data_IF_295586430474
#
_entry.id   IF_295586430474
#
_cell.length_a   1.000
_cell.length_b   1.000
_cell.length_c   1.000
_cell.angle_alpha   90.00
_cell.angle_beta   90.00
_cell.angle_gamma   90.00
#
_symmetry.space_group_name_H-M   'P 1'
#
loop_
_entity.id
_entity.type
_entity.pdbx_description
1 polymer ?
#
# COMPACT_ATOMS: atom_id res chain seq x y z
N UNK A 1 19.57 4.89 -4.63
CA UNK A 1 18.62 4.91 -3.27
C UNK A 1 17.42 5.28 -3.89
N UNK A 2 16.61 3.90 -3.64
CA UNK A 2 15.33 4.09 -4.47
C UNK A 2 14.09 4.20 -3.56
N UNK A 3 13.55 5.63 -4.59
CA UNK A 3 12.78 6.29 -4.19
C UNK A 3 11.13 5.45 -4.85
N UNK A 4 10.43 4.37 -4.35
CA UNK A 4 9.18 4.00 -5.32
C UNK A 4 8.39 4.25 -4.34
N UNK A 5 8.11 5.20 -3.72
CA UNK A 5 6.06 5.44 -3.04
C UNK A 5 5.56 6.49 -4.07
N UNK A 6 5.12 6.28 -5.31
CA UNK A 6 3.96 6.86 -5.84
C UNK A 6 4.04 7.43 -7.22
N UNK A 7 3.39 6.31 -8.15
CA UNK A 7 2.59 6.74 -9.30
C UNK A 7 1.64 5.47 -9.39
N UNK A 8 0.47 6.39 -8.35
CA UNK A 8 -0.92 5.97 -8.22
C UNK A 8 -1.20 5.82 -9.92
N UNK A 9 -1.73 4.49 -10.77
CA UNK A 9 -2.70 4.35 -11.66
C UNK A 9 -4.38 5.49 -11.01
N UNK A 10 -4.49 6.28 -12.27
CA UNK A 10 -5.75 6.82 -12.08
C UNK A 10 -6.54 6.01 -12.57
N UNK A 11 -7.36 4.99 -11.53
CA UNK A 11 -8.45 4.27 -12.54
C UNK A 11 -9.64 4.92 -11.50
N UNK A 12 -10.53 5.17 -12.37
CA UNK A 12 -11.91 6.15 -11.98
C UNK A 12 -12.86 5.37 -11.15
N UNK A 13 -13.48 6.08 -10.25
CA UNK A 13 -14.85 5.76 -10.29
C UNK A 13 -15.01 4.75 -8.55
N UNK A 14 -13.94 3.92 -8.12
CA UNK A 14 -14.65 2.95 -6.93
C UNK A 14 -13.87 2.55 -6.04
N UNK A 15 -12.71 3.46 -5.31
CA UNK A 15 -11.16 3.34 -5.09
C UNK A 15 -11.41 3.54 -3.80
N UNK A 16 -12.41 3.89 -3.14
CA UNK A 16 -12.69 4.15 -1.50
C UNK A 16 -12.18 2.89 -0.37
N UNK A 17 -11.90 1.80 -1.10
CA UNK A 17 -11.77 0.65 -0.13
C UNK A 17 -10.62 -0.16 -0.97
N UNK A 18 -9.74 0.38 -1.60
CA UNK A 18 -8.55 -0.57 -2.32
C UNK A 18 -7.51 0.23 -1.51
N UNK A 19 -5.66 -0.96 -1.63
CA UNK A 19 -4.74 -0.29 -1.31
C UNK A 19 -3.91 -0.93 -2.33
N UNK A 20 -2.70 -0.08 -2.76
CA UNK A 20 -1.97 -0.81 -3.48
C UNK A 20 -1.03 -1.31 -2.41
N UNK A 21 -0.12 -1.75 -2.42
CA UNK A 21 1.32 -2.33 -1.69
C UNK A 21 2.23 -3.17 -3.37
N UNK A 22 3.40 -2.96 -2.62
CA UNK A 22 4.96 -3.74 -3.76
C UNK A 22 4.12 -5.25 -2.93
N UNK A 23 4.41 -6.37 -3.67
CA UNK A 23 4.32 -7.37 -3.11
C UNK A 23 5.31 -7.71 -2.70
N UNK A 24 7.10 -7.47 -2.44
CA UNK A 24 7.87 -8.10 -1.22
C UNK A 24 6.75 -7.02 0.31
N UNK A 25 6.58 -6.36 0.00
CA UNK A 25 5.94 -5.80 1.34
C UNK A 25 4.59 -6.46 2.18
N UNK A 26 3.94 -6.95 0.75
CA UNK A 26 3.02 -7.81 1.07
C UNK A 26 3.08 -9.13 1.93
N UNK A 27 3.94 -9.84 1.11
CA UNK A 27 5.17 -11.24 1.10
C UNK A 27 5.49 -11.17 2.73
N UNK A 28 5.78 -10.47 3.06
CA UNK A 28 6.74 -10.15 4.20
C UNK A 28 5.51 -10.17 5.56
N UNK A 29 4.93 -8.99 5.24
CA UNK A 29 3.47 -8.87 6.40
C UNK A 29 2.85 -10.00 6.11
N UNK A 30 2.59 -10.99 5.08
CA UNK A 30 1.80 -12.03 5.45
C UNK A 30 2.47 -13.55 6.04
N UNK A 31 3.45 -13.70 5.39
CA UNK A 31 4.40 -14.76 5.85
C UNK A 31 5.02 -14.79 7.10
N UNK A 32 5.58 -13.30 7.65
CA UNK A 32 6.78 -13.29 8.79
C UNK A 32 5.85 -12.38 9.92
N UNK A 33 4.44 -11.79 9.90
CA UNK A 33 3.09 -11.20 10.86
C UNK A 33 2.15 -11.34 10.41
N UNK A 34 1.50 -12.57 10.16
CA UNK A 34 0.05 -12.83 10.06
C UNK A 34 -0.90 -12.58 11.11
N UNK A 35 0.13 -12.73 12.53
CA UNK A 35 -0.96 -12.21 13.71
C UNK A 35 -1.45 -10.79 13.61
N UNK A 36 -0.74 -9.58 13.18
CA UNK A 36 -0.93 -8.39 13.25
C UNK A 36 -2.26 -8.17 11.90
N UNK A 37 -1.58 -9.27 10.87
CA UNK A 37 -3.02 -8.88 9.66
C UNK A 37 -4.35 -9.63 10.78
N UNK A 38 -3.93 -10.58 11.39
CA UNK A 38 -5.59 -10.84 11.78
C UNK A 38 -5.68 -10.02 13.49
N UNK A 39 -5.08 -9.60 14.16
CA UNK A 39 -5.38 -8.60 14.90
C UNK A 39 -6.50 -7.21 14.56
N UNK A 40 -5.50 -6.69 12.67
CA UNK A 40 -6.15 -5.77 12.35
C UNK A 40 -7.95 -6.10 11.17
N UNK A 41 -7.79 -7.31 11.19
CA UNK A 41 -9.22 -7.49 10.44
C UNK A 41 -10.20 -8.11 11.52
N UNK A 42 -10.15 -8.63 12.88
CA UNK A 42 -10.90 -8.56 13.72
C UNK A 42 -11.16 -7.10 14.53
N UNK A 43 -10.07 -6.36 15.01
CA UNK A 43 -10.44 -5.00 15.57
C UNK A 43 -11.34 -4.37 14.45
N UNK A 44 -11.31 -3.78 13.44
CA UNK A 44 -12.29 -3.41 12.40
C UNK A 44 -13.28 -3.89 11.47
N UNK A 45 -13.49 -5.41 11.38
CA UNK A 45 -14.44 -6.55 11.52
C UNK A 45 -14.50 -6.03 9.55
N UNK A 46 -13.08 -6.53 9.29
CA UNK A 46 -13.06 -6.17 8.12
C UNK A 46 -12.03 -7.51 7.09
N UNK A 47 -12.65 -8.28 6.13
CA UNK A 47 -11.70 -8.98 5.39
C UNK A 47 -10.57 -7.87 4.36
N UNK A 48 -9.14 -8.49 4.14
CA UNK A 48 -8.76 -7.93 3.32
C UNK A 48 -8.40 -9.11 1.88
N UNK A 49 -8.53 -8.77 0.80
CA UNK A 49 -8.76 -9.42 -0.63
C UNK A 49 -7.83 -9.18 -1.34
N UNK A 50 -7.13 -9.90 -2.55
CA UNK A 50 -5.91 -9.47 -3.09
C UNK A 50 -7.20 -9.46 -4.32
N UNK A 51 -7.27 -7.90 -5.17
CA UNK A 51 -8.46 -7.57 -6.01
C UNK A 51 -7.94 -7.42 -7.32
N UNK A 52 -6.63 -7.19 -7.44
CA UNK A 52 -5.67 -6.90 -8.43
C UNK A 52 -4.15 -7.52 -8.26
N UNK A 53 -3.20 -8.07 -9.41
CA UNK A 53 -2.19 -8.32 -9.53
C UNK A 53 -1.18 -7.65 -10.31
N UNK A 54 -0.11 -7.28 -10.37
CA UNK A 54 0.81 -6.72 -11.41
C UNK A 54 2.40 -7.83 -11.29
N UNK A 55 2.71 -7.17 -11.86
CA UNK A 55 4.47 -7.79 -11.57
C UNK A 55 5.25 -7.53 -10.39
N UNK A 56 4.49 -6.62 -9.56
CA UNK A 56 4.99 -5.68 -8.59
C UNK A 56 4.46 -4.97 -7.71
N UNK A 57 3.56 -5.21 -7.93
CA UNK A 57 2.42 -4.63 -6.90
C UNK A 57 0.83 -5.60 -6.83
N UNK A 58 0.32 -5.91 -5.25
CA UNK A 58 -1.03 -5.70 -5.36
C UNK A 58 -1.95 -4.86 -4.68
N UNK A 59 -3.33 -4.61 -5.82
CA UNK A 59 -4.20 -4.11 -5.41
C UNK A 59 -5.19 -4.65 -4.25
N UNK A 60 -5.41 -4.39 -3.29
CA UNK A 60 -5.83 -4.71 -1.69
C UNK A 60 -7.25 -4.80 -1.96
N UNK A 61 -8.32 -5.04 -1.49
CA UNK A 61 -9.48 -4.73 -1.33
C UNK A 61 -9.85 -4.97 -0.01
N UNK A 62 -10.52 -3.89 1.09
CA UNK A 62 -11.39 -4.29 2.33
C UNK A 62 -12.58 -4.15 1.64
N UNK A 63 -13.54 -5.36 2.95
CA UNK A 63 -14.53 -5.57 2.92
C UNK A 63 -15.42 -5.33 3.99
N UNK A 64 -16.15 -5.11 4.85
CA UNK A 64 -17.08 -4.97 5.96
C UNK A 64 -17.18 -6.92 6.00
N UNK A 65 -16.58 -6.99 7.17
CA UNK A 65 -17.49 -8.74 7.87
C UNK A 65 -18.33 -8.06 8.95
N UNK A 66 -20.06 -9.02 8.92
CA UNK A 66 -20.40 -8.56 10.12
C UNK A 66 -21.98 -8.51 9.38
N UNK A 67 -23.64 -8.39 10.58
CA UNK A 67 -24.21 -8.01 10.29
C UNK A 67 -24.18 -6.39 10.33
N UNK A 68 -25.67 -6.05 9.68
CA UNK A 68 -25.37 -4.77 9.78
C UNK A 68 -26.25 -4.01 10.58
N UNK A 69 -25.80 -3.09 11.17
CA UNK A 69 -25.54 -1.77 10.58
C UNK A 69 -23.65 -1.50 10.41
N UNK A 70 -22.69 -1.90 9.85
CA UNK A 70 -21.46 -1.17 10.16
C UNK A 70 -21.19 0.01 10.35
N UNK A 71 -20.25 0.77 11.13
CA UNK A 71 -20.59 2.10 11.66
C UNK A 71 -19.77 2.55 10.24
N UNK A 72 -20.32 3.74 9.76
CA UNK A 72 -20.14 4.51 8.52
C UNK A 72 -18.98 5.04 8.35
N UNK A 73 -18.32 4.84 9.30
CA UNK A 73 -16.12 5.45 9.17
C UNK A 73 -15.00 3.93 9.31
N UNK A 74 -15.75 2.53 9.94
CA UNK A 74 -15.29 1.18 9.86
C UNK A 74 -13.82 1.26 8.76
N UNK A 75 -14.66 1.39 7.64
CA UNK A 75 -13.36 1.05 6.33
C UNK A 75 -12.11 2.37 6.55
N UNK A 76 -12.90 3.27 6.64
CA UNK A 76 -11.36 4.28 6.79
C UNK A 76 -10.56 4.30 7.59
N UNK A 77 -11.19 3.46 9.01
CA UNK A 77 -9.81 3.66 10.07
C UNK A 77 -9.24 1.86 9.64
N UNK A 78 -10.08 1.11 9.20
CA UNK A 78 -9.30 0.07 8.78
C UNK A 78 -8.29 -0.13 7.40
N UNK A 79 -8.65 0.86 6.76
CA UNK A 79 -7.46 1.38 5.94
C UNK A 79 -6.33 2.37 6.38
N UNK A 80 -6.15 2.99 7.52
CA UNK A 80 -5.45 4.31 7.80
C UNK A 80 -4.61 3.06 8.90
N UNK A 81 -4.65 1.95 9.15
CA UNK A 81 -4.64 1.05 10.28
C UNK A 81 -3.74 0.10 9.07
N UNK A 82 -4.00 -0.27 8.18
CA UNK A 82 -3.41 -1.04 7.15
C UNK A 82 -2.51 -0.38 6.73
N UNK A 83 -2.56 0.90 6.11
CA UNK A 83 -1.55 1.91 5.91
C UNK A 83 -0.48 2.16 6.33
N UNK A 84 -0.73 1.91 8.04
CA UNK A 84 0.08 2.27 9.37
C UNK A 84 1.08 0.54 9.28
N UNK A 85 0.25 -0.37 9.17
CA UNK A 85 0.83 -1.72 8.96
C UNK A 85 1.78 -2.34 7.47
N UNK A 86 1.55 -1.08 6.83
CA UNK A 86 1.96 -1.64 6.03
C UNK A 86 3.77 -0.90 6.20
N UNK A 87 3.55 0.46 5.74
CA UNK A 87 4.70 1.01 6.03
C UNK A 87 6.18 0.85 7.20
N UNK A 88 5.26 0.16 8.12
CA UNK A 88 6.27 -0.55 9.48
C UNK A 88 6.58 -2.11 8.88
N UNK A 89 5.86 -3.00 8.08
CA UNK A 89 6.09 -3.93 7.28
C UNK A 89 7.80 -3.14 6.47
N UNK A 90 7.37 -2.48 5.28
CA UNK A 90 8.52 -2.05 4.71
C UNK A 90 9.63 -1.51 5.86
N UNK A 91 9.83 -1.01 6.56
CA UNK A 91 10.87 -0.73 7.57
C UNK A 91 11.41 -1.71 8.00
N UNK A 92 10.71 -3.01 8.85
CA UNK A 92 11.43 -3.81 8.97
C UNK A 92 12.00 -4.55 7.61
N UNK A 93 10.98 -5.20 6.25
CA UNK A 93 11.86 -5.44 5.62
C UNK A 93 13.19 -5.07 5.09
N UNK A 94 13.59 -3.57 4.99
CA UNK A 94 14.74 -2.96 4.23
C UNK A 94 15.87 -3.18 6.03
N UNK A 95 14.92 -3.48 6.90
CA UNK A 95 15.84 -3.43 8.12
C UNK A 95 16.64 -4.97 7.86
N UNK A 96 15.68 -5.92 7.41
CA UNK A 96 16.35 -7.36 7.28
C UNK A 96 17.31 -7.56 6.40
N UNK A 97 16.57 -6.33 5.36
CA UNK A 97 18.13 -6.53 4.42
C UNK A 97 19.21 -6.27 4.43
N UNK A 98 19.24 -4.87 5.47
CA UNK A 98 20.23 -4.48 5.96
C UNK A 98 21.18 -5.46 6.66
N UNK A 99 20.68 -5.99 7.76
CA UNK A 99 21.28 -7.11 8.45
C UNK A 99 21.47 -8.46 7.57
N UNK A 100 21.00 -8.86 6.43
CA UNK A 100 21.42 -10.04 5.83
C UNK A 100 22.50 -9.19 4.89
N UNK A 101 23.03 -8.14 4.32
CA UNK A 101 24.06 -7.59 3.80
C UNK A 101 25.21 -7.55 4.76
N UNK A 102 25.01 -7.23 5.86
CA UNK A 102 26.52 -7.15 7.10
C UNK A 102 26.99 -8.13 7.19
N UNK A 103 25.97 -9.93 7.28
CA UNK A 103 25.99 -11.07 7.15
C UNK A 103 27.01 -11.59 5.84
N UNK A 104 26.75 -11.37 4.87
CA UNK A 104 27.13 -11.18 3.94
C UNK A 104 28.47 -11.26 3.34
N UNK A 105 29.16 -10.21 4.03
CA UNK A 105 30.47 -9.44 4.05
C UNK A 105 31.65 -10.21 4.78
N UNK A 106 31.33 -11.35 5.39
CA UNK A 106 32.27 -11.76 6.15
C UNK A 106 32.92 -13.11 5.48
N UNK A 107 31.92 -13.38 4.32
CA UNK A 107 32.66 -14.58 3.41
C UNK A 107 33.85 -14.26 2.39
N UNK A 108 34.63 -12.99 2.19
CA UNK A 108 35.12 -13.04 1.08
C UNK A 108 36.27 -12.26 1.43
N UNK A 109 37.41 -13.11 1.67
CA UNK A 109 38.98 -12.99 1.73
C UNK A 109 39.79 -13.86 1.10
N UNK A 110 40.56 -13.83 0.47
CA UNK A 110 41.46 -14.07 -0.66
C UNK A 110 41.16 -15.01 -1.70
N UNK A 111 41.53 -15.40 -2.81
CA UNK A 111 42.99 -14.04 -3.55
C UNK A 111 43.71 -15.12 -4.84
N UNK A 112 44.12 -14.42 -5.48
CA UNK A 112 44.26 -15.52 -6.68
C UNK A 112 44.16 -16.86 -7.41
N UNK A 113 44.39 -17.08 -8.76
CA UNK A 113 44.79 -17.23 -9.79
C UNK A 113 44.35 -18.14 -10.84
N UNK A 114 44.83 -18.31 -12.27
CA UNK A 114 44.69 -18.42 -13.45
C UNK A 114 44.73 -19.57 -13.57
N UNK A 115 44.76 -20.61 -14.77
CA UNK A 115 43.98 -21.48 -15.22
C UNK A 115 43.90 -23.08 -15.38
N UNK A 116 43.08 -24.28 -15.28
CA UNK A 116 43.54 -25.17 -16.20
C UNK A 116 42.00 -26.26 -16.21
N UNK A 117 42.06 -26.83 -17.56
CA UNK A 117 41.71 -27.92 -18.36
C UNK A 117 40.98 -28.97 -16.69
N UNK A 118 39.87 -30.19 -17.72
CA UNK A 118 39.30 -31.45 -17.14
C UNK A 118 39.31 -31.91 -16.23
N UNK A 119 37.86 -32.32 -15.64
CA UNK A 119 36.79 -33.29 -15.81
C UNK A 119 35.62 -33.38 -15.52
N UNK A 120 35.13 -33.90 -15.88
CA UNK A 120 33.39 -34.68 -15.30
C UNK A 120 34.01 -35.28 -13.70
N UNK A 121 32.95 -34.80 -12.66
CA UNK A 121 33.42 -35.52 -11.48
C UNK A 121 32.56 -36.78 -11.61
N UNK A 122 32.23 -38.23 -10.64
CA UNK A 122 31.83 -39.37 -10.45
C UNK A 122 30.08 -38.58 -10.16
N UNK A 123 29.14 -39.78 -10.38
CA UNK A 123 28.39 -40.12 -10.22
C UNK A 123 27.69 -39.99 -8.83
N UNK A 124 26.44 -39.55 -8.47
CA UNK A 124 25.82 -39.98 -6.75
C UNK A 124 25.94 -41.53 -6.50
N UNK A 125 25.88 -41.88 -5.15
CA UNK A 125 25.73 -43.37 -4.76
C UNK A 125 24.18 -43.66 -4.73
N UNK A 126 23.93 -45.09 -4.45
CA UNK A 126 22.66 -45.65 -4.54
C UNK A 126 21.64 -45.27 -3.39
N UNK A 127 20.23 -44.92 -3.33
CA UNK A 127 19.44 -44.55 -2.63
C UNK A 127 18.85 -46.05 -2.11
N UNK A 128 19.36 -46.61 -0.60
CA UNK A 128 19.09 -47.17 0.07
C UNK A 128 17.64 -46.87 0.00
N UNK A 129 16.51 -48.38 0.00
CA UNK A 129 15.32 -48.62 0.14
C UNK A 129 14.89 -48.57 1.87
N UNK A 130 14.06 -48.09 2.30
CA UNK A 130 13.70 -47.89 3.74
C UNK A 130 12.73 -49.02 3.68
N UNK A 131 12.26 -49.74 4.63
CA UNK A 131 11.48 -50.84 4.98
C UNK A 131 9.74 -50.39 4.68
N UNK A 132 8.93 -51.12 4.39
CA UNK A 132 7.41 -50.59 4.07
C UNK A 132 7.25 -51.00 5.98
N UNK A 133 6.69 -50.08 6.54
CA UNK A 133 6.12 -50.32 8.00
C UNK A 133 4.12 -50.72 7.24
N UNK A 134 3.86 -51.58 8.21
CA UNK A 134 2.08 -52.10 7.88
C UNK A 134 1.03 -51.32 8.53
N UNK A 135 -0.04 -51.52 7.07
CA UNK A 135 -1.03 -50.44 8.36
C UNK A 135 -2.06 -50.87 9.13
N UNK A 136 -2.46 -49.99 10.33
CA UNK A 136 -3.79 -50.14 10.89
C UNK A 136 -3.48 -49.62 12.34
N UNK A 137 -3.80 -48.19 12.38
CA UNK A 137 -5.29 -48.07 13.76
C UNK A 137 -5.32 -46.68 13.86
N UNK A 138 -6.63 -46.44 13.08
CA UNK A 138 -7.22 -44.64 13.07
C UNK A 138 -7.52 -44.47 14.53
N UNK A 139 -6.47 -43.29 15.48
CA UNK A 139 -6.59 -42.65 16.38
C UNK A 139 -7.67 -41.85 16.24
N UNK A 140 -8.80 -41.58 16.97
CA UNK A 140 -9.16 -40.23 17.12
C UNK A 140 -8.52 -38.83 17.65
N UNK A 141 -8.38 -37.83 17.61
CA UNK A 141 -7.99 -36.38 17.72
C UNK A 141 -8.88 -36.32 19.15
N UNK A 142 -8.13 -36.03 20.01
CA UNK A 142 -8.93 -35.44 21.32
C UNK A 142 -9.83 -34.20 21.36
N UNK A 143 -10.74 -33.82 22.32
CA UNK A 143 -11.57 -32.92 22.18
C UNK A 143 -10.71 -31.54 22.53
N UNK A 144 -11.49 -30.27 22.33
CA UNK A 144 -10.63 -29.19 22.56
C UNK A 144 -11.30 -28.55 23.91
N UNK A 145 -10.33 -28.04 24.62
CA UNK A 145 -10.52 -27.83 26.07
C UNK A 145 -11.75 -26.59 26.16
N UNK A 146 -12.69 -26.36 27.67
CA UNK A 146 -13.95 -25.85 27.34
C UNK A 146 -13.95 -23.95 27.03
N UNK A 147 -14.30 -23.24 26.71
CA UNK A 147 -14.85 -22.02 26.17
C UNK A 147 -14.43 -21.40 27.80
N UNK A 148 -13.72 -20.05 28.12
CA UNK A 148 -14.09 -19.49 28.90
C UNK A 148 -15.75 -18.60 28.96
N UNK A 149 -15.48 -18.07 30.34
CA UNK A 149 -17.23 -17.58 30.48
C UNK A 149 -17.24 -16.00 29.78
N UNK A 150 -18.35 -15.96 29.66
CA UNK A 150 -18.21 -14.77 29.05
C UNK A 150 -18.00 -13.12 29.64
N UNK A 151 -17.48 -12.17 30.05
CA UNK A 151 -16.68 -10.99 31.06
C UNK A 151 -18.21 -10.35 30.46
N UNK A 152 -18.54 -9.71 31.82
CA UNK A 152 -19.90 -8.93 32.04
C UNK A 152 -19.73 -7.69 30.89
N UNK A 153 -20.89 -6.76 30.65
CA UNK A 153 -20.65 -5.57 29.41
C UNK A 153 -20.31 -4.59 30.80
N UNK A 154 -19.11 -4.42 30.06
CA UNK A 154 -18.79 -2.61 30.61
C UNK A 154 -19.19 -2.07 29.61
N UNK A 155 -20.59 -1.04 30.34
CA UNK A 155 -20.65 0.09 29.86
C UNK A 155 -19.92 1.35 29.57
N UNK A 156 -19.48 1.53 28.47
CA UNK A 156 -18.70 2.82 28.67
C UNK A 156 -19.51 3.78 27.62
N UNK A 157 -19.44 4.67 28.46
CA UNK A 157 -20.21 6.22 28.20
C UNK A 157 -19.14 6.99 27.42
N UNK A 158 -18.15 6.01 26.38
CA UNK A 158 -17.26 7.14 25.71
C UNK A 158 -17.39 7.75 24.28
N UNK A 159 -18.61 7.84 23.89
CA UNK A 159 -19.57 7.68 22.57
C UNK A 159 -19.44 9.31 22.09
N UNK A 160 -19.66 10.13 22.92
CA UNK A 160 -20.00 11.88 22.59
C UNK A 160 -18.82 12.20 22.34
N UNK A 161 -17.72 12.14 22.89
CA UNK A 161 -16.71 13.27 22.98
C UNK A 161 -15.66 13.49 21.75
N UNK A 162 -15.85 12.07 21.13
CA UNK A 162 -15.18 12.03 20.07
C UNK A 162 -15.15 12.52 18.66
N UNK A 163 -17.22 12.82 18.35
CA UNK A 163 -17.36 13.97 17.71
C UNK A 163 -17.22 15.67 17.38
N UNK A 164 -16.66 15.83 18.81
CA UNK A 164 -16.98 17.34 18.91
C UNK A 164 -14.83 17.84 18.81
N UNK A 165 -13.99 16.74 18.64
CA UNK A 165 -12.90 17.27 19.25
C UNK A 165 -12.38 16.97 16.95
N UNK A 166 -11.86 18.92 16.93
CA UNK A 166 -10.90 19.03 15.68
C UNK A 166 -9.98 18.22 15.36
N UNK A 167 -9.63 17.60 14.05
CA UNK A 167 -8.57 16.32 13.95
C UNK A 167 -7.04 17.28 13.15
N UNK A 168 -7.72 18.39 13.42
CA UNK A 168 -6.21 19.30 13.20
C UNK A 168 -5.67 20.28 14.19
N UNK A 169 -6.52 20.61 14.64
CA UNK A 169 -5.67 21.44 16.48
C UNK A 169 -5.96 20.26 17.91
N UNK A 170 -6.53 19.13 17.51
CA UNK A 170 -7.06 18.54 18.54
C UNK A 170 -7.52 18.99 19.70
N UNK A 171 -7.91 19.82 19.81
CA UNK A 171 -8.95 20.49 20.40
C UNK A 171 -10.41 20.72 20.13
N UNK A 172 -11.42 21.41 20.85
CA UNK A 172 -12.82 21.60 20.71
C UNK A 172 -12.77 21.86 19.14
N UNK A 173 -14.00 21.85 18.30
CA UNK A 173 -14.16 22.44 17.50
C UNK A 173 -15.21 23.71 17.51
N UNK A 174 -14.44 24.88 17.28
CA UNK A 174 -14.53 25.93 17.22
C UNK A 174 -14.88 26.46 15.62
N UNK A 175 -16.37 26.79 15.98
CA UNK A 175 -16.88 27.54 14.93
C UNK A 175 -17.50 26.23 13.70
N UNK A 176 -18.15 24.87 13.90
CA UNK A 176 -18.18 24.09 13.25
C UNK A 176 -17.83 24.30 11.39
N UNK A 177 -17.18 23.98 10.96
CA UNK A 177 -17.16 24.09 9.72
C UNK A 177 -17.58 22.28 8.95
N UNK A 178 -18.17 21.95 7.98
CA UNK A 178 -18.35 20.69 7.33
C UNK A 178 -18.47 20.30 6.36
N UNK A 179 -17.30 19.75 5.53
CA UNK A 179 -17.33 19.68 4.30
C UNK A 179 -18.56 18.93 3.49
N UNK A 180 -18.97 19.21 2.61
CA UNK A 180 -19.88 18.85 1.88
C UNK A 180 -20.05 17.73 1.47
N UNK A 181 -19.01 17.32 0.63
CA UNK A 181 -18.68 16.15 -0.35
C UNK A 181 -18.12 14.82 0.87
N UNK A 182 -17.67 15.08 2.05
CA UNK A 182 -17.26 13.96 2.89
C UNK A 182 -17.94 14.06 4.17
N UNK A 183 -18.60 15.36 4.94
CA UNK A 183 -19.12 15.50 5.90
C UNK A 183 -18.13 15.46 7.30
N UNK A 184 -17.13 15.70 6.48
CA UNK A 184 -15.86 15.83 7.91
C UNK A 184 -15.95 16.88 8.57
N UNK A 185 -15.57 17.14 10.10
CA UNK A 185 -16.22 18.75 10.82
C UNK A 185 -14.54 18.93 11.21
N UNK A 186 -14.83 20.42 11.58
CA UNK A 186 -13.36 20.84 11.75
C UNK A 186 -13.98 22.28 12.60
N UNK A 187 -12.97 22.76 13.04
CA UNK A 187 -12.85 24.41 13.16
C UNK A 187 -12.59 25.10 12.27
N UNK A 188 -13.52 25.81 11.53
CA UNK A 188 -13.91 26.97 10.19
C UNK A 188 -12.13 27.48 9.98
N UNK A 189 -11.57 27.89 11.24
CA UNK A 189 -10.25 28.67 10.97
C UNK A 189 -8.90 27.69 10.64
N UNK A 190 -9.47 26.27 11.29
CA UNK A 190 -8.55 24.81 10.97
C UNK A 190 -8.56 24.15 9.02
N UNK A 191 -9.52 24.48 8.67
CA UNK A 191 -10.16 23.98 7.79
C UNK A 191 -9.95 25.07 6.65
N UNK A 192 -9.83 26.22 6.73
CA UNK A 192 -9.58 27.12 5.74
C UNK A 192 -8.85 27.20 5.64
N UNK A 193 -7.35 27.36 6.42
CA UNK A 193 -6.02 27.05 5.99
C UNK A 193 -5.44 25.90 5.67
N UNK A 194 -6.14 24.94 5.79
CA UNK A 194 -5.94 23.20 5.53
C UNK A 194 -5.64 23.09 3.67
N UNK A 195 -7.45 23.77 3.29
CA UNK A 195 -7.85 23.86 2.33
C UNK A 195 -6.82 25.12 0.96
N UNK A 196 -6.26 26.19 1.89
CA UNK A 196 -5.05 26.71 1.04
C UNK A 196 -3.80 25.80 0.48
N UNK A 197 -3.10 24.72 1.61
CA UNK A 197 -2.23 24.41 1.42
C UNK A 197 -2.38 23.43 0.34
N UNK A 198 -3.26 22.64 0.14
CA UNK A 198 -4.08 21.57 -0.14
C UNK A 198 -5.23 21.46 -0.28
N UNK A 199 -6.35 21.77 -1.67
CA UNK A 199 -7.25 21.66 -1.85
C UNK A 199 -7.99 20.23 -1.77
N UNK A 200 -7.97 19.88 -0.42
CA UNK A 200 -8.44 18.30 -0.16
C UNK A 200 -8.65 17.85 1.71
N UNK A 201 -9.65 17.27 1.66
CA UNK A 201 -9.89 16.79 3.16
C UNK A 201 -8.73 16.41 4.01
N UNK A 202 -8.65 16.83 5.02
CA UNK A 202 -7.41 16.02 5.98
C UNK A 202 -7.88 15.40 6.43
N UNK A 203 -9.02 14.40 6.37
CA UNK A 203 -9.35 13.39 6.83
C UNK A 203 -8.97 11.70 6.03
N UNK A 204 -10.17 12.81 4.45
CA UNK A 204 -10.23 11.39 3.88
C UNK A 204 -9.54 11.83 2.34
N UNK A 205 -8.82 12.89 2.03
CA UNK A 205 -7.89 13.64 0.92
C UNK A 205 -9.15 13.65 -0.58
N UNK A 206 -10.64 13.33 -0.07
CA UNK A 206 -11.32 14.11 -1.19
C UNK A 206 -11.30 15.44 -1.53
N UNK A 207 -11.36 15.79 -2.24
CA UNK A 207 -10.91 16.96 -3.52
C UNK A 207 -11.84 17.82 -3.73
N UNK A 208 -11.78 19.13 -3.34
CA UNK A 208 -12.67 20.56 -3.10
C UNK A 208 -11.91 21.56 -4.04
N UNK A 209 -12.09 21.27 -5.18
CA UNK A 209 -11.65 22.49 -5.95
C UNK A 209 -11.20 21.51 -7.94
N UNK A 210 -10.62 22.47 -8.29
CA UNK A 210 -9.89 21.71 -9.78
C UNK A 210 -8.38 21.37 -9.43
N UNK A 211 -8.25 20.06 -9.55
CA UNK A 211 -6.56 19.79 -9.67
C UNK A 211 -5.92 20.12 -10.67
N UNK A 212 -5.41 20.95 -10.54
CA UNK A 212 -4.23 21.82 -11.24
C UNK A 212 -3.08 21.62 -10.75
N UNK A 213 -1.95 20.94 -11.75
CA UNK A 213 -0.43 20.61 -11.41
C UNK A 213 0.13 21.99 -11.49
N UNK A 214 1.63 21.67 -11.72
CA UNK A 214 2.44 22.98 -11.82
C UNK A 214 3.06 22.70 -13.30
N UNK A 215 2.11 22.49 -14.33
CA UNK A 215 2.66 22.06 -15.49
C UNK A 215 3.15 23.55 -16.35
N UNK A 216 4.67 23.52 -16.90
CA UNK A 216 4.93 24.93 -17.63
C UNK A 216 3.98 25.43 -18.96
N UNK A 217 3.77 26.35 -18.33
CA UNK A 217 2.45 27.10 -19.29
C UNK A 217 2.97 27.21 -20.91
N UNK A 218 4.11 27.13 -21.59
CA UNK A 218 4.60 26.91 -22.66
C UNK A 218 4.75 25.11 -23.27
N UNK A 219 4.43 24.51 -22.60
CA UNK A 219 4.08 23.37 -22.73
C UNK A 219 3.24 23.09 -23.95
N UNK A 220 3.23 21.87 -25.23
CA UNK A 220 2.56 22.08 -26.12
C UNK A 220 2.12 20.11 -26.24
N UNK A 221 0.87 19.97 -26.46
CA UNK A 221 0.45 18.57 -26.48
C UNK A 221 -0.41 18.67 -27.99
N UNK A 222 0.68 17.66 -28.77
CA UNK A 222 0.26 17.09 -30.26
C UNK A 222 -0.52 16.23 -30.57
N UNK A 223 -1.59 15.69 -30.86
CA UNK A 223 -2.40 14.59 -31.07
C UNK A 223 -2.54 14.16 -32.62
N UNK A 224 -2.08 12.98 -32.80
CA UNK A 224 -1.79 12.53 -34.04
C UNK A 224 -2.75 11.18 -34.33
N UNK A 225 -3.39 10.48 -35.64
CA UNK A 225 -3.57 9.38 -35.73
C UNK A 225 -2.77 8.69 -36.99
N UNK A 226 -1.89 7.47 -36.56
CA UNK A 226 -1.12 6.86 -37.16
C UNK A 226 -1.82 5.41 -37.70
N UNK A 227 -1.85 5.03 -38.47
CA UNK A 227 -3.14 4.02 -39.01
C UNK A 227 -1.40 3.15 -39.34
N UNK A 228 -0.70 3.25 -39.49
CA UNK A 228 0.34 2.43 -40.03
C UNK A 228 1.09 1.73 -38.63
N UNK A 229 0.69 2.69 -37.79
CA UNK A 229 1.60 2.04 -36.24
C UNK A 229 0.78 1.77 -35.76
N UNK A 230 0.81 -0.08 -35.38
CA UNK A 230 -0.14 -1.07 -34.80
C UNK A 230 0.80 -1.77 -33.67
N UNK A 231 -0.46 -1.31 -32.47
CA UNK A 231 -0.10 -1.65 -30.87
C UNK A 231 0.15 -2.71 -30.85
N UNK A 232 0.88 -3.49 -30.13
CA UNK A 232 0.53 -4.95 -29.78
C UNK A 232 -1.13 -5.25 -29.01
N UNK A 233 -1.25 -6.30 -29.64
CA UNK A 233 -3.05 -6.56 -28.98
C UNK A 233 -3.81 -5.66 -29.95
N UNK A 234 -3.84 -4.87 -30.49
CA UNK A 234 -4.48 -3.85 -31.49
C UNK A 234 -4.35 -3.79 -32.59
N UNK A 235 -3.75 -4.49 -33.15
CA UNK A 235 -3.15 -4.35 -34.78
C UNK A 235 -4.43 -4.29 -35.56
N UNK A 236 -5.69 -4.46 -35.25
CA UNK A 236 -6.80 -3.90 -36.50
C UNK A 236 -7.26 -2.60 -36.18
N UNK A 237 -6.49 -1.75 -35.00
CA UNK A 237 -7.09 -0.01 -34.74
C UNK A 237 -5.34 0.48 -34.74
N UNK A 238 -5.70 1.70 -35.70
CA UNK A 238 -5.18 2.69 -36.25
C UNK A 238 -4.25 3.19 -34.59
N UNK A 239 -3.40 3.86 -34.57
CA UNK A 239 -2.53 4.38 -32.82
C UNK A 239 -2.72 5.97 -33.10
N UNK A 240 -3.08 5.94 -31.74
CA UNK A 240 -3.49 7.84 -31.29
C UNK A 240 -1.80 7.89 -30.68
N UNK A 241 -1.22 8.94 -31.50
CA UNK A 241 0.12 9.59 -31.04
C UNK A 241 -0.10 11.07 -30.18
N UNK A 242 0.35 10.70 -29.08
CA UNK A 242 0.31 11.66 -28.10
C UNK A 242 1.85 12.04 -27.92
N UNK A 243 1.97 13.40 -28.74
CA UNK A 243 3.35 13.84 -28.57
C UNK A 243 3.34 15.02 -27.28
N UNK A 244 4.50 15.12 -26.05
CA UNK A 244 4.14 16.41 -25.33
C UNK A 244 5.78 17.23 -25.69
N UNK A 245 5.13 18.29 -25.80
CA UNK A 245 6.46 18.88 -26.28
C UNK A 245 6.68 20.15 -25.08
N UNK A 246 7.95 20.28 -24.24
CA UNK A 246 8.24 21.66 -23.13
C UNK A 246 9.50 21.71 -23.73
N UNK A 247 9.55 23.41 -24.29
CA UNK A 247 10.54 24.13 -24.15
C UNK A 247 11.36 24.38 -22.67
N UNK A 248 12.35 24.04 -23.14
CA UNK A 248 13.25 25.04 -21.61
C UNK A 248 12.49 26.56 -21.12
N UNK A 249 12.82 26.93 -20.15
CA UNK A 249 12.04 27.78 -19.25
C UNK A 249 12.49 28.39 -18.40
N UNK A 250 12.01 29.13 -17.30
CA UNK A 250 12.48 29.86 -16.06
C UNK A 250 11.00 29.51 -15.10
N UNK A 251 11.41 28.52 -13.90
CA UNK A 251 10.79 28.54 -12.59
C UNK A 251 9.80 29.12 -12.54
N UNK A 252 8.51 29.34 -12.39
CA UNK A 252 7.75 30.44 -11.95
C UNK A 252 7.52 29.88 -10.46
N UNK A 253 7.25 31.40 -9.76
CA UNK A 253 6.30 31.95 -8.22
C UNK A 253 5.65 30.90 -7.35
N UNK A 254 5.27 29.82 -8.34
CA UNK A 254 4.41 28.81 -7.42
C UNK A 254 5.48 27.37 -7.03
N UNK A 255 5.26 27.37 -5.48
CA UNK A 255 5.66 26.78 -4.89
C UNK A 255 5.02 26.24 -3.01
N UNK A 256 4.50 25.26 -2.90
CA UNK A 256 5.67 24.35 -1.86
C UNK A 256 6.02 22.96 -2.73
N UNK A 257 7.39 22.39 -2.47
CA UNK A 257 8.55 22.60 -1.87
C UNK A 257 9.80 22.17 -2.66
N UNK A 258 11.40 22.50 -2.02
CA UNK A 258 12.10 22.25 -2.99
C UNK A 258 12.27 21.31 -3.42
N UNK A 259 12.46 20.90 -4.93
CA UNK A 259 13.39 19.40 -5.61
C UNK A 259 14.33 20.36 -6.15
N UNK A 260 15.29 20.79 -5.57
CA UNK A 260 16.72 21.05 -6.45
C UNK A 260 17.24 19.78 -7.25
N UNK A 261 16.40 19.84 -8.74
CA UNK A 261 17.67 19.21 -9.36
C UNK A 261 18.70 20.17 -10.39
N UNK A 262 19.76 20.75 -10.03
CA UNK A 262 20.51 21.17 -10.82
C UNK A 262 20.35 19.87 -12.03
N UNK A 263 19.92 20.23 -13.17
CA UNK A 263 20.37 19.49 -14.32
C UNK A 263 21.61 19.57 -15.41
N UNK A 264 22.78 19.07 -15.16
CA UNK A 264 23.69 18.71 -15.63
C UNK A 264 23.67 16.94 -16.20
#
# INVERSE_FOLDING_TARGET
>A
MSFVLSRMAACGGTCKNKVTVSKPVWDFLSKETPARLARLREEHRVSILIDGETSDIYVLQLSPQGPPPAPPNGLYLARKALKGLLKEAEKELKKAQRQGELMGCLALGGGGEHPELHRPGPPPPPLRAAPLLPPGARGLPPPPPPLPPPLPPRLREETEEQESTCPICLGEIQNAKTLEKCRHSFCEGCITRALQVKKACPMCGRFYGQLVGNQPQNGRMLVSKDATLLLPSYEKYGTIVIQYVFPPGVQGVRRPMACLCPLV
#
